data_IF_696797960038
#
_entry.id   IF_696797960038
#
_cell.length_a   1.000
_cell.length_b   1.000
_cell.length_c   1.000
_cell.angle_alpha   90.00
_cell.angle_beta   90.00
_cell.angle_gamma   90.00
#
_symmetry.space_group_name_H-M   'P 1'
#
loop_
_entity.id
_entity.type
_entity.pdbx_description
1 polymer ?
#
# COMPACT_ATOMS: atom_id res chain seq x y z
N UNK A 1 -9.91 19.06 3.49
CA UNK A 1 -9.73 17.91 3.57
C UNK A 1 -8.52 16.98 3.22
N UNK A 2 -8.03 16.39 4.51
CA UNK A 2 -6.30 15.20 4.27
C UNK A 2 -7.16 14.04 3.80
N UNK A 3 -6.46 13.32 3.23
CA UNK A 3 -6.34 11.97 2.83
C UNK A 3 -5.06 11.48 3.25
N UNK A 4 -5.30 10.07 4.28
CA UNK A 4 -4.61 9.42 4.89
C UNK A 4 -3.75 8.30 3.33
N UNK A 5 -2.56 8.88 3.39
CA UNK A 5 -1.48 7.98 2.76
C UNK A 5 -0.31 7.98 3.14
N UNK A 6 0.24 6.44 3.35
CA UNK A 6 1.63 6.90 2.88
C UNK A 6 2.31 6.00 2.10
N UNK A 7 3.14 5.91 1.98
CA UNK A 7 4.18 5.21 1.03
C UNK A 7 5.55 4.49 1.26
N UNK A 8 4.84 2.80 1.16
CA UNK A 8 6.49 2.43 1.48
C UNK A 8 7.15 1.63 0.34
N UNK A 9 8.33 0.93 0.43
CA UNK A 9 9.29 0.71 -0.68
C UNK A 9 9.46 -0.86 -0.33
N UNK A 10 9.31 -1.15 -1.74
CA UNK A 10 9.11 -2.87 -1.57
C UNK A 10 9.97 -3.12 -2.67
N UNK A 11 10.36 -4.30 -2.60
CA UNK A 11 11.61 -5.56 -3.28
C UNK A 11 10.39 -5.78 -4.33
N UNK A 12 10.77 -5.67 -5.48
CA UNK A 12 10.17 -6.16 -6.72
C UNK A 12 10.57 -7.65 -6.75
N UNK A 13 10.37 -8.68 -6.43
CA UNK A 13 10.21 -10.27 -6.46
C UNK A 13 9.16 -10.68 -6.86
N UNK A 14 9.64 -12.21 -6.73
CA UNK A 14 8.52 -13.19 -6.63
C UNK A 14 7.26 -12.74 -5.66
N UNK A 15 7.80 -12.51 -4.86
CA UNK A 15 6.59 -12.29 -3.27
C UNK A 15 6.14 -10.85 -3.24
N UNK A 16 6.26 -10.12 -3.80
CA UNK A 16 5.93 -8.44 -4.05
C UNK A 16 4.24 -8.51 -3.77
N UNK A 17 3.91 -9.17 -5.11
CA UNK A 17 2.14 -9.11 -4.68
C UNK A 17 1.80 -9.68 -3.41
N UNK A 18 2.32 -10.66 -2.87
CA UNK A 18 1.82 -11.56 -1.42
C UNK A 18 2.19 -10.53 -0.13
N UNK A 19 3.01 -9.79 -0.90
CA UNK A 19 3.67 -8.75 0.54
C UNK A 19 2.40 -7.13 0.17
N UNK A 20 2.39 -7.07 -0.59
CA UNK A 20 0.86 -6.02 -0.97
C UNK A 20 -0.02 -7.02 -0.23
N UNK A 21 -0.70 -7.66 -0.69
CA UNK A 21 -1.60 -8.24 -0.23
C UNK A 21 -1.93 -8.50 1.57
N UNK A 22 -0.81 -8.84 1.87
CA UNK A 22 -0.57 -9.18 3.69
C UNK A 22 -0.82 -7.72 4.01
N UNK A 23 -0.43 -6.97 3.61
CA UNK A 23 -0.30 -5.62 3.90
C UNK A 23 -1.47 -4.99 3.87
N UNK A 24 -2.29 -4.96 2.51
CA UNK A 24 -3.55 -4.49 3.18
C UNK A 24 -4.85 -5.43 3.88
N UNK A 25 -4.61 -7.15 3.96
CA UNK A 25 -5.19 -7.55 5.18
C UNK A 25 -4.94 -6.68 6.41
N UNK A 26 -3.84 -6.44 6.50
CA UNK A 26 -3.64 -6.26 8.08
C UNK A 26 -4.44 -4.65 8.49
N UNK A 27 -4.55 -3.95 7.05
CA UNK A 27 -4.96 -2.48 7.36
C UNK A 27 -6.56 -2.69 7.74
N UNK A 28 -6.94 -3.82 6.93
CA UNK A 28 -8.59 -4.09 7.25
C UNK A 28 -8.77 -4.94 8.34
N UNK A 29 -7.88 -5.39 9.01
CA UNK A 29 -8.42 -6.09 9.95
C UNK A 29 -8.02 -5.07 11.14
N UNK A 30 -7.36 -4.09 10.74
CA UNK A 30 -7.21 -3.18 11.74
C UNK A 30 -8.35 -1.90 11.78
N UNK A 31 -9.15 -2.02 11.50
CA UNK A 31 -10.81 -1.63 10.96
C UNK A 31 -10.47 -0.27 9.44
N UNK A 32 -9.40 -0.49 9.16
CA UNK A 32 -8.90 0.51 8.05
C UNK A 32 -9.88 0.06 6.57
N UNK A 33 -9.97 1.54 5.51
CA UNK A 33 -10.66 1.10 4.31
C UNK A 33 -9.88 1.64 3.87
N UNK A 34 -9.45 0.66 3.20
CA UNK A 34 -8.32 1.29 1.89
C UNK A 34 -9.10 1.57 0.34
N UNK A 35 -9.04 2.79 0.80
CA UNK A 35 -9.77 3.72 -0.45
C UNK A 35 -8.99 3.65 -1.89
N UNK A 36 -7.67 3.29 -2.01
CA UNK A 36 -6.88 2.99 -2.90
C UNK A 36 -5.70 3.15 -2.59
N UNK A 37 -5.08 2.35 -4.19
CA UNK A 37 -3.47 2.18 -3.70
C UNK A 37 -3.30 1.96 -5.11
N UNK A 38 -1.23 2.30 -5.41
CA UNK A 38 -0.95 1.92 -6.87
C UNK A 38 0.70 2.37 -6.45
N UNK A 39 1.06 1.90 -7.36
CA UNK A 39 2.76 1.33 -7.28
C UNK A 39 3.45 2.08 -8.32
N UNK A 40 4.68 2.43 -8.22
CA UNK A 40 5.47 2.78 -9.53
C UNK A 40 6.59 1.91 -9.78
N UNK A 41 7.81 2.51 -10.48
CA UNK A 41 8.80 1.66 -10.55
C UNK A 41 10.03 2.68 -9.54
N UNK A 42 10.53 2.81 -8.92
CA UNK A 42 11.74 3.48 -8.37
C UNK A 42 13.38 3.52 -9.05
N UNK A 43 13.59 2.26 -8.93
CA UNK A 43 14.96 1.92 -9.29
C UNK A 43 14.69 0.22 -9.18
N UNK A 44 15.42 -0.38 -10.55
CA UNK A 44 15.86 -1.69 -10.96
C UNK A 44 15.51 -2.57 -9.55
N UNK A 45 14.67 -3.24 -9.56
CA UNK A 45 14.50 -4.24 -8.27
C UNK A 45 13.39 -3.59 -7.37
N UNK A 46 12.98 -2.41 -7.27
CA UNK A 46 12.30 -1.97 -6.12
C UNK A 46 11.02 -0.85 -7.06
N UNK A 47 9.89 -0.89 -5.94
CA UNK A 47 8.76 -0.38 -5.98
C UNK A 47 8.39 0.58 -4.96
N UNK A 48 7.81 1.88 -5.09
CA UNK A 48 7.20 2.56 -4.39
C UNK A 48 5.20 2.34 -4.14
N UNK A 49 5.22 1.69 -2.94
CA UNK A 49 3.53 1.34 -3.17
C UNK A 49 3.04 2.20 -1.77
N UNK A 50 2.12 2.82 -2.49
CA UNK A 50 1.10 4.39 -1.82
C UNK A 50 -0.11 3.61 -1.97
N UNK A 51 -0.66 3.57 -0.40
CA UNK A 51 -1.86 3.19 -0.13
C UNK A 51 -2.42 4.76 0.87
N UNK A 52 -3.73 4.81 -0.42
CA UNK A 52 -4.86 5.83 0.39
C UNK A 52 -5.80 5.39 1.11
N UNK A 53 -5.87 5.25 2.63
CA UNK A 53 -7.28 5.24 3.07
C UNK A 53 -8.54 6.30 2.91
N UNK A 54 -9.39 5.59 3.45
CA UNK A 54 -10.59 6.61 3.25
C UNK A 54 -10.68 6.69 4.72
N UNK A 55 -10.79 8.33 4.98
CA UNK A 55 -11.35 8.68 6.29
C UNK A 55 -12.81 8.58 6.85
N UNK A 56 -12.86 7.78 7.99
CA UNK A 56 -13.59 8.11 8.72
C UNK A 56 -14.08 9.24 9.18
N UNK A 57 -15.24 9.70 9.40
CA UNK A 57 -15.80 11.23 9.71
C UNK A 57 -16.26 10.80 10.96
#
# INVERSE_FOLDING_TARGET
>A
MKKNEFTIELHSDRNMFTKILDILDRLTSEGKVVENYYYKLKIPGHILLTIVLKESD
#
